data_IF_260547860997
#
_entry.id   IF_260547860997
#
_cell.length_a   1.000
_cell.length_b   1.000
_cell.length_c   1.000
_cell.angle_alpha   90.00
_cell.angle_beta   90.00
_cell.angle_gamma   90.00
#
_symmetry.space_group_name_H-M   'P 1'
#
loop_
_entity.id
_entity.type
_entity.pdbx_description
1 polymer ?
#
# COMPACT_ATOMS: atom_id res chain seq x y z
N UNK A 1 35.81 0.48 18.28
CA UNK A 1 34.19 -0.11 17.52
C UNK A 1 33.91 -0.98 18.47
N UNK A 2 32.62 -0.77 18.83
CA UNK A 2 31.95 -2.15 19.69
C UNK A 2 31.22 -2.45 18.48
N UNK A 3 31.34 -3.69 18.43
CA UNK A 3 31.15 -4.92 17.20
C UNK A 3 29.35 -5.16 17.73
N UNK A 4 29.03 -4.57 17.24
CA UNK A 4 27.15 -4.93 17.36
C UNK A 4 27.22 -6.42 16.93
N UNK A 5 26.42 -7.22 17.72
CA UNK A 5 26.20 -8.31 17.45
C UNK A 5 24.98 -9.13 16.24
N UNK A 6 24.51 -7.89 15.98
CA UNK A 6 23.61 -8.16 14.46
C UNK A 6 24.22 -8.29 13.25
N UNK A 7 25.46 -7.26 13.36
CA UNK A 7 25.98 -7.02 12.08
C UNK A 7 27.21 -8.19 12.32
N UNK A 8 27.55 -8.96 13.17
CA UNK A 8 28.29 -10.41 13.09
C UNK A 8 27.22 -11.74 12.57
N UNK A 9 26.02 -11.41 13.19
CA UNK A 9 25.12 -12.29 12.97
C UNK A 9 24.91 -12.30 11.18
N UNK A 10 24.70 -11.22 10.54
CA UNK A 10 24.73 -10.98 9.47
C UNK A 10 25.85 -11.48 8.50
N UNK A 11 26.98 -10.86 8.94
CA UNK A 11 28.22 -11.88 8.41
C UNK A 11 27.88 -13.01 8.22
N UNK A 12 28.07 -13.65 9.50
CA UNK A 12 27.71 -15.38 9.31
C UNK A 12 26.64 -15.55 8.23
N UNK A 13 25.19 -14.86 8.49
CA UNK A 13 24.39 -15.41 7.26
C UNK A 13 24.63 -15.39 5.78
N UNK A 14 25.77 -14.22 6.02
CA UNK A 14 26.37 -14.07 4.28
C UNK A 14 27.29 -14.82 3.94
N UNK A 15 28.47 -15.10 4.80
CA UNK A 15 29.28 -15.94 4.90
C UNK A 15 29.20 -17.48 4.51
N UNK A 16 28.25 -17.70 5.04
CA UNK A 16 28.07 -19.05 5.51
C UNK A 16 27.60 -19.98 3.72
N UNK A 17 26.51 -19.67 2.64
CA UNK A 17 26.62 -20.48 1.70
C UNK A 17 28.05 -20.49 0.84
N UNK A 18 29.10 -18.99 1.28
CA UNK A 18 30.01 -18.84 0.28
C UNK A 18 31.65 -19.98 0.46
N UNK A 19 31.39 -20.26 1.90
CA UNK A 19 31.91 -21.10 2.72
C UNK A 19 31.58 -22.41 2.54
N UNK A 20 30.26 -22.71 2.19
CA UNK A 20 30.01 -24.37 2.01
C UNK A 20 30.30 -24.11 0.43
N UNK A 21 29.88 -23.42 -0.55
CA UNK A 21 30.19 -23.49 -1.82
C UNK A 21 31.84 -23.88 -2.09
N UNK A 22 32.34 -23.39 -1.34
CA UNK A 22 33.99 -23.49 -1.48
C UNK A 22 33.98 -24.94 -0.93
N UNK A 23 33.88 -25.69 0.20
CA UNK A 23 33.85 -26.59 0.84
C UNK A 23 33.67 -27.97 0.02
N UNK A 24 32.39 -27.87 -1.02
CA UNK A 24 31.65 -28.41 -1.60
C UNK A 24 32.51 -28.63 -2.82
N UNK A 25 33.13 -27.46 -3.03
CA UNK A 25 33.58 -27.21 -4.71
C UNK A 25 32.66 -26.91 -5.62
N UNK A 26 32.94 -26.69 -6.64
CA UNK A 26 32.27 -26.23 -8.05
C UNK A 26 31.76 -27.74 -8.50
N UNK A 27 30.27 -27.72 -8.65
CA UNK A 27 29.44 -29.00 -9.00
C UNK A 27 28.22 -28.53 -9.74
N UNK A 28 28.35 -28.65 -11.23
CA UNK A 28 27.27 -28.40 -12.14
C UNK A 28 25.88 -28.47 -12.13
N UNK A 29 25.63 -29.37 -11.36
CA UNK A 29 24.37 -30.31 -11.08
C UNK A 29 23.45 -28.91 -9.46
N UNK A 30 24.51 -29.16 -8.56
CA UNK A 30 23.97 -28.21 -7.37
C UNK A 30 24.17 -27.16 -7.50
N UNK A 31 24.43 -26.22 -8.44
CA UNK A 31 24.92 -24.87 -9.41
C UNK A 31 23.84 -24.50 -9.64
N UNK A 32 23.53 -25.76 -11.03
CA UNK A 32 22.30 -25.37 -11.75
C UNK A 32 20.85 -25.11 -10.95
N UNK A 33 20.56 -26.47 -10.40
CA UNK A 33 19.69 -26.48 -8.68
C UNK A 33 19.86 -25.04 -7.93
N UNK A 34 20.30 -24.34 -7.36
CA UNK A 34 20.43 -23.34 -6.66
C UNK A 34 20.27 -22.08 -7.58
N UNK A 35 21.13 -21.96 -8.86
CA UNK A 35 19.75 -20.34 -9.92
C UNK A 35 18.58 -21.17 -10.68
N UNK A 36 18.10 -22.32 -10.66
CA UNK A 36 16.70 -22.82 -10.76
C UNK A 36 15.85 -22.05 -9.62
N UNK A 37 16.21 -22.36 -8.36
CA UNK A 37 15.38 -21.46 -7.29
C UNK A 37 15.37 -20.43 -7.61
N UNK A 38 16.74 -19.46 -7.52
CA UNK A 38 16.50 -18.27 -7.78
C UNK A 38 15.41 -17.66 -8.97
N UNK A 39 15.52 -18.52 -10.06
CA UNK A 39 14.81 -18.09 -11.19
C UNK A 39 13.24 -18.14 -10.91
N UNK A 40 13.02 -19.65 -9.95
CA UNK A 40 11.74 -19.46 -9.75
C UNK A 40 11.00 -18.43 -9.05
N UNK A 41 11.68 -17.67 -8.39
CA UNK A 41 11.44 -16.56 -7.43
C UNK A 41 11.41 -15.56 -7.90
N UNK A 42 12.13 -15.34 -9.47
CA UNK A 42 11.86 -14.42 -10.22
C UNK A 42 10.89 -14.60 -10.72
N UNK A 43 10.31 -15.86 -11.69
CA UNK A 43 9.20 -16.16 -12.01
C UNK A 43 7.99 -16.09 -11.32
N UNK A 44 8.14 -16.02 -10.34
CA UNK A 44 6.77 -15.98 -8.68
C UNK A 44 6.57 -14.11 -9.17
N UNK A 45 7.83 -13.11 -8.69
CA UNK A 45 7.54 -11.76 -8.79
C UNK A 45 7.06 -11.52 -10.23
N UNK A 46 7.38 -11.58 -11.47
CA UNK A 46 7.21 -11.56 -12.71
C UNK A 46 6.07 -11.82 -13.31
N UNK A 47 5.19 -12.69 -12.91
CA UNK A 47 4.12 -13.36 -12.57
C UNK A 47 2.77 -12.65 -11.92
N UNK A 48 3.31 -11.96 -11.09
CA UNK A 48 2.23 -11.21 -9.81
C UNK A 48 2.19 -10.25 -10.74
N UNK A 49 2.98 -9.05 -11.38
CA UNK A 49 3.18 -8.13 -11.98
C UNK A 49 1.69 -7.92 -13.11
N UNK A 50 2.53 -9.39 -13.75
CA UNK A 50 1.61 -9.45 -15.13
C UNK A 50 0.29 -9.92 -15.07
N UNK A 51 0.13 -10.31 -13.90
CA UNK A 51 -1.50 -10.83 -13.19
C UNK A 51 -2.08 -9.84 -12.55
N UNK A 52 -1.93 -8.62 -12.17
CA UNK A 52 -2.24 -7.46 -11.36
C UNK A 52 -2.85 -7.02 -13.24
N UNK A 53 -1.97 -7.03 -13.70
CA UNK A 53 -1.89 -5.65 -14.89
C UNK A 53 -3.14 -6.77 -16.31
N UNK A 54 -2.88 -7.54 -16.13
CA UNK A 54 -4.08 -8.15 -16.92
C UNK A 54 -5.79 -7.91 -16.12
N UNK A 55 -5.80 -8.05 -14.45
CA UNK A 55 -6.59 -7.96 -14.60
C UNK A 55 -7.11 -6.41 -14.32
N UNK A 56 -6.43 -5.51 -14.86
CA UNK A 56 -6.51 -3.82 -15.19
C UNK A 56 -7.09 -3.69 -15.97
N UNK A 57 -6.99 -5.02 -17.70
CA UNK A 57 -7.53 -4.94 -18.65
C UNK A 57 -9.16 -5.25 -18.68
N UNK A 58 -10.14 -4.73 -18.81
CA UNK A 58 -11.49 -4.43 -18.70
C UNK A 58 -11.64 -5.28 -20.11
N UNK A 59 -10.62 -5.27 -21.24
CA UNK A 59 -11.40 -5.89 -22.09
C UNK A 59 -11.11 -7.08 -22.41
N UNK A 60 -9.81 -7.82 -22.13
CA UNK A 60 -9.50 -9.29 -21.60
C UNK A 60 -10.37 -9.93 -20.59
N UNK A 61 -10.84 -9.32 -19.69
CA UNK A 61 -11.44 -9.81 -18.77
C UNK A 61 -13.28 -10.40 -19.65
N UNK A 62 -13.56 -9.14 -20.03
CA UNK A 62 -14.74 -9.35 -20.53
C UNK A 62 -14.90 -10.44 -21.64
N UNK A 63 -13.61 -10.55 -22.22
CA UNK A 63 -13.81 -11.61 -23.37
C UNK A 63 -13.36 -13.03 -22.46
N UNK A 64 -12.54 -13.33 -21.50
CA UNK A 64 -12.30 -14.09 -20.86
C UNK A 64 -13.87 -14.63 -20.09
N UNK A 65 -14.56 -13.90 -19.12
CA UNK A 65 -15.49 -14.29 -18.59
C UNK A 65 -16.79 -14.70 -19.93
N UNK A 66 -17.11 -13.91 -21.03
CA UNK A 66 -18.25 -14.24 -21.72
C UNK A 66 -17.57 -15.78 -22.11
N UNK A 67 -16.22 -16.49 -22.31
CA UNK A 67 -15.95 -18.02 -23.21
C UNK A 67 -16.42 -18.76 -22.04
N UNK A 68 -16.27 -18.33 -20.26
CA UNK A 68 -16.27 -19.16 -19.66
C UNK A 68 -17.66 -18.69 -19.12
N UNK A 69 -18.58 -18.14 -19.33
CA UNK A 69 -19.98 -17.73 -19.13
C UNK A 69 -20.55 -18.82 -20.35
N UNK A 70 -20.18 -18.97 -21.57
CA UNK A 70 -20.66 -20.48 -22.46
C UNK A 70 -20.00 -21.63 -21.84
N UNK A 71 -19.56 -21.69 -21.36
CA UNK A 71 -18.96 -23.20 -20.59
C UNK A 71 -19.77 -23.37 -19.46
N UNK A 72 -19.89 -22.55 -18.58
CA UNK A 72 -20.72 -22.41 -17.04
C UNK A 72 -21.80 -21.23 -17.07
N UNK A 73 -23.17 -21.57 -17.07
CA UNK A 73 -24.61 -21.22 -17.52
C UNK A 73 -24.82 -20.04 -16.39
N UNK A 74 -24.26 -20.14 -15.26
CA UNK A 74 -24.44 -19.06 -14.06
C UNK A 74 -23.38 -18.40 -13.25
N UNK A 75 -22.49 -18.37 -14.59
CA UNK A 75 -20.45 -17.67 -14.05
C UNK A 75 -21.17 -15.98 -14.07
N UNK A 76 -21.78 -15.94 -15.00
CA UNK A 76 -22.41 -14.56 -15.05
C UNK A 76 -23.29 -13.78 -13.58
N UNK A 77 -24.25 -14.66 -13.69
CA UNK A 77 -24.54 -15.08 -12.01
C UNK A 77 -23.91 -14.75 -10.71
N UNK A 78 -22.64 -15.47 -11.13
CA UNK A 78 -21.69 -15.68 -9.75
C UNK A 78 -21.00 -14.25 -9.88
N UNK A 79 -20.36 -14.35 -10.83
CA UNK A 79 -19.58 -12.88 -10.96
C UNK A 79 -20.14 -11.71 -10.59
N UNK A 80 -21.83 -11.53 -10.72
CA UNK A 80 -22.40 -9.86 -10.33
C UNK A 80 -22.98 -10.48 -8.87
N UNK A 81 -23.33 -11.77 -7.96
CA UNK A 81 -23.04 -11.72 -7.40
C UNK A 81 -21.96 -11.27 -6.13
N UNK A 82 -20.73 -12.05 -6.53
CA UNK A 82 -19.23 -11.63 -6.08
C UNK A 82 -18.57 -11.08 -6.59
N UNK A 83 -18.27 -9.91 -7.34
CA UNK A 83 -17.31 -9.36 -7.98
C UNK A 83 -16.15 -9.45 -7.10
N UNK A 84 -15.98 -9.09 -6.14
CA UNK A 84 -14.49 -9.18 -5.37
C UNK A 84 -14.01 -10.52 -5.30
N UNK A 85 -15.12 -11.46 -4.93
CA UNK A 85 -14.08 -13.13 -5.21
C UNK A 85 -13.80 -13.89 -6.22
N UNK A 86 -14.74 -12.89 -7.41
CA UNK A 86 -14.36 -13.08 -9.06
C UNK A 86 -12.66 -12.60 -9.23
N UNK A 87 -12.71 -11.25 -8.97
CA UNK A 87 -11.61 -10.92 -9.31
C UNK A 87 -10.08 -11.17 -8.53
N UNK A 88 -10.26 -12.09 -7.07
CA UNK A 88 -9.26 -12.37 -6.12
C UNK A 88 -9.23 -13.62 -6.90
N UNK A 89 -10.17 -14.71 -7.49
CA UNK A 89 -10.25 -16.11 -8.11
C UNK A 89 -9.43 -16.11 -9.28
N UNK A 90 -9.51 -15.02 -10.55
CA UNK A 90 -9.31 -14.47 -11.86
C UNK A 90 -7.58 -14.50 -11.80
N UNK A 91 -7.58 -13.64 -10.58
CA UNK A 91 -5.91 -12.92 -10.10
C UNK A 91 -5.54 -14.40 -10.04
N UNK A 92 -5.79 -15.15 -8.97
CA UNK A 92 -4.83 -16.35 -8.68
C UNK A 92 -4.61 -17.25 -9.82
N UNK A 93 -5.82 -17.40 -10.77
CA UNK A 93 -5.83 -18.40 -11.82
C UNK A 93 -4.52 -17.55 -12.46
N UNK A 94 -4.72 -16.35 -13.06
CA UNK A 94 -3.66 -15.88 -14.08
C UNK A 94 -1.89 -15.92 -13.66
N UNK A 95 -2.39 -15.67 -11.89
CA UNK A 95 -0.59 -15.84 -11.37
C UNK A 95 -0.30 -17.39 -11.65
N UNK A 96 -1.23 -18.54 -10.96
CA UNK A 96 -0.83 -19.53 -11.58
C UNK A 96 -0.09 -19.99 -12.85
N UNK A 97 -1.39 -19.60 -13.86
CA UNK A 97 -1.37 -19.87 -15.28
C UNK A 97 0.34 -19.57 -16.14
N UNK A 98 0.62 -18.38 -15.66
CA UNK A 98 1.67 -16.95 -16.24
C UNK A 98 2.77 -18.01 -15.30
N UNK A 99 3.03 -17.98 -14.11
CA UNK A 99 4.00 -18.80 -13.38
C UNK A 99 4.31 -19.52 -13.64
N UNK A 100 3.62 -20.70 -14.41
CA UNK A 100 3.85 -22.16 -14.83
C UNK A 100 4.40 -21.87 -16.32
N UNK A 101 3.60 -21.15 -16.82
CA UNK A 101 4.64 -20.85 -18.20
C UNK A 101 5.53 -20.21 -18.06
N UNK A 102 6.04 -18.97 -17.24
CA UNK A 102 7.59 -18.62 -17.19
C UNK A 102 8.26 -19.87 -16.55
N UNK A 103 8.09 -20.14 -15.63
CA UNK A 103 8.68 -21.47 -15.01
C UNK A 103 9.05 -22.87 -16.22
N UNK A 104 8.32 -22.79 -17.06
CA UNK A 104 8.56 -23.94 -18.25
C UNK A 104 9.58 -23.16 -19.00
N UNK A 105 9.57 -22.04 -19.42
CA UNK A 105 10.30 -21.17 -20.36
C UNK A 105 11.91 -21.04 -19.35
N UNK A 106 11.72 -21.07 -18.20
CA UNK A 106 12.95 -21.36 -17.65
C UNK A 106 13.50 -22.91 -17.95
N UNK A 107 13.01 -23.80 -17.33
CA UNK A 107 13.31 -24.91 -17.67
C UNK A 107 14.17 -25.30 -19.06
N UNK A 108 13.57 -24.87 -20.43
CA UNK A 108 13.78 -25.19 -21.03
C UNK A 108 15.00 -24.11 -21.35
N UNK A 109 15.08 -23.16 -21.41
CA UNK A 109 16.27 -22.27 -21.26
C UNK A 109 18.23 -22.56 -20.65
N UNK A 110 17.76 -23.48 -19.23
CA UNK A 110 18.56 -23.72 -18.48
C UNK A 110 18.89 -25.27 -19.23
N UNK A 111 18.03 -25.82 -19.47
CA UNK A 111 18.24 -27.40 -20.22
C UNK A 111 19.22 -27.09 -21.42
N UNK A 112 18.90 -26.59 -22.08
CA UNK A 112 19.49 -25.51 -23.51
C UNK A 112 20.56 -24.83 -23.44
N UNK A 113 20.49 -24.22 -22.29
CA UNK A 113 21.66 -22.96 -22.35
C UNK A 113 22.50 -23.28 -21.05
N UNK A 114 21.77 -22.94 -19.65
CA UNK A 114 22.34 -22.90 -18.63
C UNK A 114 23.48 -23.83 -18.34
N UNK A 115 22.83 -25.01 -18.32
CA UNK A 115 23.02 -26.45 -17.87
C UNK A 115 24.79 -27.28 -18.98
N UNK A 116 24.51 -26.97 -20.00
CA UNK A 116 25.57 -27.38 -21.01
C UNK A 116 26.88 -26.26 -20.74
N UNK A 117 26.82 -24.79 -20.67
CA UNK A 117 27.71 -23.99 -19.71
C UNK A 117 28.51 -24.35 -18.75
N UNK A 118 27.37 -24.92 -17.92
CA UNK A 118 27.93 -25.25 -16.46
C UNK A 118 28.49 -26.64 -16.18
N UNK A 119 28.44 -27.53 -16.75
CA UNK A 119 28.98 -28.55 -17.39
C UNK A 119 30.33 -28.36 -18.20
N UNK A 120 30.58 -27.94 -18.81
CA UNK A 120 31.38 -27.07 -19.75
C UNK A 120 32.60 -26.39 -18.63
N UNK A 121 31.94 -25.69 -17.57
CA UNK A 121 32.88 -25.29 -17.10
C UNK A 121 33.49 -26.00 -15.75
N UNK A 122 32.66 -27.08 -15.54
CA UNK A 122 33.14 -28.02 -14.31
C UNK A 122 34.45 -28.98 -14.99
N UNK A 123 33.61 -29.11 -16.98
CA UNK A 123 34.86 -29.89 -17.56
C UNK A 123 36.40 -29.51 -17.38
N UNK A 124 36.53 -27.78 -17.58
CA UNK A 124 37.37 -26.89 -18.24
C UNK A 124 38.21 -27.28 -16.49
N UNK A 125 37.47 -26.90 -15.21
CA UNK A 125 38.16 -27.33 -14.08
C UNK A 125 38.66 -28.43 -14.08
N UNK A 126 38.11 -29.75 -14.02
CA UNK A 126 38.35 -30.80 -14.19
C UNK A 126 40.02 -31.48 -14.89
N UNK A 127 39.68 -30.64 -16.17
CA UNK A 127 41.04 -31.26 -16.90
C UNK A 127 42.09 -29.83 -16.45
N UNK A 128 42.07 -28.99 -15.53
CA UNK A 128 43.20 -28.23 -14.81
C UNK A 128 43.81 -28.74 -13.78
N UNK A 129 42.69 -30.13 -13.58
CA UNK A 129 42.89 -30.77 -11.53
C UNK A 129 43.61 -29.93 -10.92
N UNK A 130 42.69 -28.70 -10.84
CA UNK A 130 42.81 -27.60 -9.73
C UNK A 130 42.10 -28.00 -8.57
N UNK A 131 41.81 -28.37 -7.91
CA UNK A 131 40.88 -28.89 -6.68
C UNK A 131 40.68 -27.49 -5.87
N UNK A 132 42.05 -26.18 -6.00
CA UNK A 132 41.76 -24.61 -5.52
C UNK A 132 40.99 -24.28 -6.26
N UNK A 133 40.68 -24.05 -7.74
CA UNK A 133 39.93 -23.61 -8.58
C UNK A 133 38.34 -24.02 -8.51
N UNK A 134 38.37 -25.06 -8.52
CA UNK A 134 36.81 -25.67 -8.20
C UNK A 134 36.41 -25.11 -7.08
N UNK A 135 37.12 -24.98 -5.84
CA UNK A 135 36.57 -24.69 -4.56
C UNK A 135 35.80 -22.95 -4.81
N UNK A 136 37.16 -22.20 -5.32
CA UNK A 136 37.12 -20.85 -5.80
C UNK A 136 35.90 -20.33 -6.48
N UNK A 137 35.39 -20.89 -7.66
CA UNK A 137 34.18 -21.01 -8.50
C UNK A 137 33.08 -21.49 -7.42
N UNK A 138 32.84 -22.71 -6.78
CA UNK A 138 31.92 -22.91 -5.89
C UNK A 138 31.73 -21.97 -5.31
N UNK A 139 32.74 -20.77 -4.15
CA UNK A 139 32.07 -20.25 -3.73
C UNK A 139 31.40 -18.74 -4.29
N UNK A 140 31.71 -18.35 -6.01
CA UNK A 140 31.74 -17.64 -6.74
C UNK A 140 30.03 -18.08 -6.97
N UNK A 141 29.89 -18.73 -7.30
CA UNK A 141 28.20 -19.64 -7.80
C UNK A 141 27.56 -19.58 -6.37
N UNK A 142 28.11 -19.51 -5.18
CA UNK A 142 27.28 -19.84 -3.44
C UNK A 142 27.01 -17.89 -3.78
N UNK A 143 27.60 -16.99 -4.01
CA UNK A 143 27.49 -15.85 -3.78
C UNK A 143 26.02 -14.81 -3.87
N UNK A 144 25.00 -15.42 -5.19
CA UNK A 144 23.92 -14.85 -5.30
C UNK A 144 22.93 -15.07 -4.10
N UNK A 145 23.21 -16.58 -3.76
CA UNK A 145 22.18 -17.34 -2.50
C UNK A 145 22.73 -16.35 -1.10
N UNK A 146 23.77 -15.97 -0.91
CA UNK A 146 24.42 -14.95 0.18
C UNK A 146 23.97 -14.02 0.10
N UNK A 147 24.02 -13.49 -0.72
CA UNK A 147 23.14 -12.14 -1.09
C UNK A 147 21.37 -12.38 -0.63
N UNK A 148 20.92 -13.25 -1.53
CA UNK A 148 19.54 -13.45 -1.21
C UNK A 148 19.21 -13.84 0.45
N UNK A 149 20.02 -14.84 0.93
CA UNK A 149 19.67 -15.41 2.35
C UNK A 149 19.62 -13.72 3.51
N UNK A 150 20.73 -13.28 3.16
CA UNK A 150 21.27 -11.66 4.07
C UNK A 150 20.37 -10.64 3.44
N UNK A 151 19.25 -10.67 2.62
CA UNK A 151 18.21 -9.91 2.16
C UNK A 151 16.96 -10.28 3.18
N UNK A 152 16.80 -11.44 2.79
CA UNK A 152 15.74 -12.05 3.65
C UNK A 152 15.84 -12.16 5.11
N UNK A 153 16.75 -12.11 6.13
CA UNK A 153 17.31 -12.09 7.37
C UNK A 153 17.05 -10.37 7.34
N UNK A 154 17.53 -10.08 7.11
CA UNK A 154 17.17 -8.39 6.66
C UNK A 154 15.58 -8.00 6.78
N UNK A 155 14.63 -8.42 5.90
CA UNK A 155 13.27 -8.31 5.90
C UNK A 155 13.05 -9.30 7.17
N UNK A 156 13.54 -9.69 7.67
CA UNK A 156 12.78 -10.49 8.74
C UNK A 156 12.76 -9.59 9.44
N UNK A 157 14.25 -8.89 9.91
CA UNK A 157 14.51 -7.96 11.52
C UNK A 157 13.40 -6.50 11.08
N UNK A 158 13.42 -6.14 9.60
CA UNK A 158 12.71 -5.02 9.85
C UNK A 158 11.30 -5.04 9.88
N UNK A 159 10.72 -6.53 9.99
CA UNK A 159 9.65 -6.75 10.62
C UNK A 159 9.56 -7.29 12.00
N UNK A 160 10.10 -7.27 12.35
CA UNK A 160 10.82 -7.70 13.79
C UNK A 160 10.77 -6.08 14.85
N UNK A 161 11.35 -5.15 14.23
CA UNK A 161 11.36 -3.75 14.73
C UNK A 161 9.99 -3.40 14.58
N UNK A 162 8.95 -3.98 13.90
CA UNK A 162 7.22 -3.67 13.48
C UNK A 162 6.86 -3.93 14.74
N UNK A 163 6.90 -5.11 15.26
CA UNK A 163 6.30 -6.36 16.30
C UNK A 163 6.34 -5.64 17.53
N UNK A 164 5.36 -5.41 18.58
CA UNK A 164 4.87 -5.05 19.41
C UNK A 164 5.33 -6.13 20.88
N UNK A 165 6.18 -5.77 21.58
CA UNK A 165 6.62 -6.16 22.41
C UNK A 165 8.21 -7.20 22.28
N UNK A 166 9.19 -6.60 21.69
CA UNK A 166 10.22 -6.70 21.42
C UNK A 166 11.26 -5.64 22.46
N UNK A 167 12.00 -6.10 22.88
CA UNK A 167 12.68 -5.07 23.98
C UNK A 167 13.53 -3.93 22.94
N UNK A 168 13.25 -2.56 23.49
CA UNK A 168 13.85 -1.42 23.00
C UNK A 168 15.82 -1.82 22.77
N UNK A 169 16.09 -2.07 23.75
CA UNK A 169 17.80 -2.77 23.65
C UNK A 169 18.34 -3.35 22.02
N UNK A 170 16.94 -4.30 21.64
CA UNK A 170 16.80 -5.00 20.68
C UNK A 170 16.86 -4.14 18.94
N UNK A 171 16.04 -3.67 19.46
CA UNK A 171 15.56 -2.97 18.24
C UNK A 171 16.80 -1.16 18.25
N UNK A 172 17.47 -0.87 19.35
CA UNK A 172 18.80 -0.10 18.72
C UNK A 172 19.56 -1.01 18.47
N UNK A 173 19.74 -2.18 18.59
CA UNK A 173 20.81 -3.05 18.06
C UNK A 173 20.48 -3.20 16.63
N UNK A 174 19.42 -3.39 16.22
CA UNK A 174 19.46 -3.84 14.49
C UNK A 174 19.33 -2.51 13.96
N UNK A 175 18.91 -1.14 15.05
CA UNK A 175 19.14 -0.02 14.04
C UNK A 175 20.37 0.39 14.01
N UNK A 176 21.42 0.06 14.67
CA UNK A 176 22.19 0.80 14.68
C UNK A 176 23.99 -0.59 14.30
N UNK A 177 22.80 -1.45 13.34
CA UNK A 177 23.94 -2.51 12.42
C UNK A 177 23.96 -1.18 11.12
N UNK A 178 25.42 -1.36 10.69
CA UNK A 178 25.57 -0.98 9.45
C UNK A 178 25.36 -1.51 8.31
N UNK A 179 25.29 -2.96 8.26
CA UNK A 179 25.16 -4.13 7.42
C UNK A 179 23.57 -3.99 7.43
N UNK A 180 22.34 -3.88 8.24
CA UNK A 180 21.08 -3.60 8.01
C UNK A 180 20.73 -2.44 7.37
N UNK A 181 21.42 -1.69 8.05
CA UNK A 181 21.04 0.07 7.44
C UNK A 181 21.77 0.14 6.04
N UNK A 182 22.19 -0.26 5.50
CA UNK A 182 22.98 0.00 4.25
C UNK A 182 21.80 -1.35 3.40
N UNK A 183 21.85 -2.31 3.90
CA UNK A 183 20.75 -3.65 2.96
C UNK A 183 19.03 -2.35 3.40
N UNK A 184 18.72 -1.95 3.98
CA UNK A 184 17.61 -1.58 4.32
C UNK A 184 17.81 -0.09 3.20
N UNK A 185 18.24 0.79 3.72
CA UNK A 185 18.70 1.81 2.45
C UNK A 185 18.70 1.94 0.89
N UNK A 186 19.31 0.72 0.11
CA UNK A 186 19.95 0.34 -0.53
C UNK A 186 18.59 -0.70 -1.34
N UNK A 187 18.36 -1.34 -0.70
CA UNK A 187 17.54 -2.81 -1.10
C UNK A 187 15.88 -2.81 -0.41
N UNK A 188 16.05 -2.65 0.78
CA UNK A 188 14.35 -2.31 1.22
C UNK A 188 13.78 -1.48 1.28
N UNK A 189 14.62 -0.13 1.15
CA UNK A 189 13.63 0.90 1.11
C UNK A 189 13.21 1.27 -0.76
N UNK A 190 13.76 0.58 -1.70
CA UNK A 190 13.71 0.56 -2.92
C UNK A 190 12.12 -0.64 -2.92
N UNK A 191 11.89 -1.51 -2.62
CA UNK A 191 11.30 -2.22 -2.55
C UNK A 191 10.13 -2.11 -1.48
N UNK A 192 10.21 -1.36 -0.49
CA UNK A 192 8.87 -0.44 0.36
C UNK A 192 8.43 0.50 -0.80
N UNK A 193 9.52 1.29 -1.68
CA UNK A 193 8.93 2.58 -2.44
C UNK A 193 7.65 2.08 -3.82
N UNK A 194 8.16 0.57 -3.53
CA UNK A 194 7.62 -0.05 -5.29
C UNK A 194 6.69 -0.90 -4.69
N UNK A 195 5.06 -0.80 -4.59
CA UNK A 195 4.17 -1.53 -4.46
C UNK A 195 4.08 -2.80 -3.71
N UNK A 196 4.64 -3.89 -3.95
CA UNK A 196 5.01 -5.25 -3.21
C UNK A 196 5.30 -5.46 -1.90
N UNK A 197 5.87 -4.45 -1.39
CA UNK A 197 6.38 -4.69 0.29
C UNK A 197 5.73 -3.36 0.97
N UNK A 198 4.66 -2.31 0.42
CA UNK A 198 4.01 -1.60 1.17
C UNK A 198 2.01 -3.02 1.08
N UNK A 199 2.03 -3.32 -0.03
CA UNK A 199 0.86 -4.25 -0.40
C UNK A 199 1.18 -5.54 0.31
N UNK A 200 2.42 -6.60 1.10
CA UNK A 200 2.88 -7.74 1.48
C UNK A 200 1.73 -7.48 2.81
N UNK A 201 1.46 -6.39 3.76
CA UNK A 201 0.98 -6.35 4.67
C UNK A 201 -1.02 -6.21 4.31
N UNK A 202 -0.79 -5.26 3.61
CA UNK A 202 -1.95 -5.26 2.90
C UNK A 202 -2.42 -6.44 1.99
N UNK A 203 -1.75 -7.27 1.47
CA UNK A 203 -2.38 -8.52 0.72
C UNK A 203 -2.50 -9.64 1.77
N UNK A 204 -1.93 -9.80 2.48
CA UNK A 204 -2.01 -10.28 3.62
C UNK A 204 -3.32 -9.79 4.89
N UNK A 205 -3.77 -8.59 5.07
CA UNK A 205 -4.37 -7.80 5.99
C UNK A 205 -5.66 -8.06 4.68
N UNK A 206 -5.60 -7.61 3.47
CA UNK A 206 -6.55 -8.15 2.62
C UNK A 206 -7.28 -9.36 2.25
N UNK A 207 -6.30 -10.34 2.64
CA UNK A 207 -6.85 -11.52 2.22
C UNK A 207 -7.65 -12.12 3.83
N UNK A 208 -7.54 -11.88 4.80
CA UNK A 208 -8.41 -11.81 6.20
C UNK A 208 -8.86 -10.81 6.48
N UNK A 209 -9.48 -9.58 5.78
CA UNK A 209 -10.60 -9.23 5.71
C UNK A 209 -11.75 -8.66 5.04
N UNK A 210 -12.78 -9.12 4.64
CA UNK A 210 -14.21 -8.73 4.44
C UNK A 210 -14.53 -7.22 3.44
N UNK A 211 -15.45 -8.69 2.27
CA UNK A 211 -16.39 -7.78 1.50
C UNK A 211 -16.66 -6.65 1.70
N UNK A 212 -16.89 -6.03 0.38
CA UNK A 212 -17.80 -4.84 0.19
C UNK A 212 -19.10 -6.08 -0.33
N UNK A 213 -20.48 -4.94 0.29
CA UNK A 213 -21.67 -5.82 0.26
C UNK A 213 -22.62 -4.24 -0.53
N UNK A 214 -22.72 -4.75 -1.76
CA UNK A 214 -23.83 -3.73 -2.40
C UNK A 214 -25.31 -3.82 -1.67
N UNK A 215 -25.81 -2.96 -0.99
CA UNK A 215 -27.05 -2.52 -0.09
C UNK A 215 -28.12 -2.78 -1.66
N UNK A 216 -28.86 -3.48 -2.01
CA UNK A 216 -29.98 -3.38 -2.38
C UNK A 216 -30.88 -3.32 -1.64
N UNK A 217 -31.40 -1.83 -1.86
CA UNK A 217 -32.64 -0.85 -0.88
C UNK A 217 -34.04 -1.59 -1.55
N UNK A 218 -34.30 -2.21 -1.44
CA UNK A 218 -36.09 -2.61 -1.86
C UNK A 218 -36.58 -1.56 -1.35
N UNK A 219 -37.63 -0.53 -2.46
CA UNK A 219 -38.58 0.05 -1.99
C UNK A 219 -40.09 -0.96 -3.08
N UNK A 220 -40.72 -0.86 -2.13
CA UNK A 220 -42.41 -1.93 -3.06
C UNK A 220 -42.92 -0.10 -2.75
N UNK A 221 -43.45 -0.03 -4.00
CA UNK A 221 -44.13 0.73 -4.61
C UNK A 221 -44.51 1.44 -6.11
N UNK A 222 -44.83 0.28 -6.43
CA UNK A 222 -46.19 0.39 -7.79
C UNK A 222 -45.80 1.93 -9.29
N UNK A 223 -45.63 0.68 -10.20
CA UNK A 223 -46.07 1.50 -11.12
C UNK A 223 -45.27 2.28 -12.51
N UNK A 224 -44.66 2.39 -13.68
CA UNK A 224 -43.93 3.10 -14.09
C UNK A 224 -44.15 3.90 -14.97
N UNK A 225 -42.85 5.09 -15.26
CA UNK A 225 -42.77 6.03 -16.40
C UNK A 225 -41.43 6.90 -15.95
N UNK A 226 -40.52 6.91 -17.20
CA UNK A 226 -39.85 7.90 -17.96
C UNK A 226 -38.20 7.30 -16.72
N UNK A 227 -37.01 7.43 -18.01
CA UNK A 227 -35.90 7.20 -18.13
C UNK A 227 -35.24 8.78 -17.40
N UNK A 228 -34.39 8.40 -16.47
CA UNK A 228 -33.88 9.46 -15.48
C UNK A 228 -32.33 8.79 -15.38
N UNK A 229 -31.60 9.24 -15.82
CA UNK A 229 -29.95 8.93 -15.84
C UNK A 229 -29.58 8.85 -14.32
N UNK A 230 -29.17 7.63 -13.79
CA UNK A 230 -28.93 7.12 -12.71
C UNK A 230 -27.46 7.22 -12.39
N UNK A 231 -27.38 8.56 -11.51
CA UNK A 231 -25.63 8.57 -11.59
C UNK A 231 -25.51 7.71 -9.97
N UNK A 232 -24.68 6.46 -10.20
CA UNK A 232 -24.31 5.98 -9.42
C UNK A 232 -23.56 6.14 -8.21
N UNK A 233 -24.02 6.58 -7.46
CA UNK A 233 -23.40 7.19 -5.97
C UNK A 233 -22.60 6.05 -5.89
N UNK A 234 -21.43 6.08 -5.89
CA UNK A 234 -20.20 4.85 -5.19
C UNK A 234 -20.16 5.36 -3.56
N UNK A 235 -20.78 4.66 -2.78
CA UNK A 235 -20.90 4.95 -1.27
C UNK A 235 -19.60 4.06 -0.84
N UNK A 236 -18.85 5.38 -0.28
CA UNK A 236 -17.29 5.29 0.21
C UNK A 236 -17.32 4.80 1.99
N UNK A 237 -16.80 4.20 2.29
CA UNK A 237 -16.91 3.91 3.68
C UNK A 237 -15.66 3.96 4.43
N UNK A 238 -15.45 5.14 5.47
CA UNK A 238 -14.13 5.66 6.02
C UNK A 238 -14.51 5.47 7.83
N UNK A 239 -13.67 4.27 8.12
CA UNK A 239 -13.66 4.58 9.86
C UNK A 239 -15.41 3.93 9.79
N UNK A 240 -15.78 3.61 9.58
CA UNK A 240 -16.98 2.32 9.79
C UNK A 240 -18.34 3.33 9.25
N UNK A 241 -18.02 4.38 8.84
CA UNK A 241 -19.23 5.46 8.72
C UNK A 241 -19.03 5.51 6.44
N UNK A 242 -20.41 5.94 5.96
CA UNK A 242 -20.27 6.54 4.55
C UNK A 242 -19.89 7.82 4.66
N UNK A 243 -19.33 8.17 3.47
CA UNK A 243 -18.37 9.33 3.07
C UNK A 243 -19.33 10.59 3.18
N UNK A 244 -20.90 9.96 2.47
CA UNK A 244 -22.18 11.17 2.58
C UNK A 244 -22.72 10.93 4.03
N UNK A 245 -22.58 9.99 4.89
CA UNK A 245 -22.80 10.29 6.59
C UNK A 245 -21.58 11.05 7.25
N UNK A 246 -20.44 10.71 6.86
CA UNK A 246 -18.97 11.25 7.42
C UNK A 246 -19.07 12.64 7.36
N UNK A 247 -19.67 13.47 6.13
CA UNK A 247 -19.78 15.41 5.96
C UNK A 247 -21.42 15.54 6.14
N UNK A 248 -22.55 14.94 6.65
CA UNK A 248 -23.28 15.53 6.98
C UNK A 248 -23.48 16.37 8.17
N UNK A 249 -23.73 17.53 7.41
CA UNK A 249 -23.68 18.33 8.55
C UNK A 249 -25.50 19.00 9.53
N UNK A 250 -25.18 19.92 10.27
CA UNK A 250 -26.70 19.94 11.10
C UNK A 250 -26.67 21.53 11.39
N UNK A 251 -27.54 21.89 11.83
CA UNK A 251 -28.03 23.33 12.18
C UNK A 251 -27.22 24.05 12.94
N UNK A 252 -26.42 23.47 14.23
CA UNK A 252 -25.50 23.52 15.12
C UNK A 252 -24.25 23.94 14.03
N UNK A 253 -23.74 23.46 13.48
CA UNK A 253 -22.76 23.28 12.33
C UNK A 253 -22.65 24.67 11.87
N UNK A 254 -23.67 24.58 10.61
CA UNK A 254 -24.21 25.72 9.90
C UNK A 254 -23.94 26.64 10.25
N UNK A 255 -25.17 27.28 12.05
CA UNK A 255 -25.02 28.70 12.49
C UNK A 255 -23.75 28.97 12.46
N UNK A 256 -22.68 27.85 13.15
CA UNK A 256 -21.50 28.37 13.93
C UNK A 256 -20.51 28.63 12.27
N UNK A 257 -20.26 28.19 11.59
CA UNK A 257 -19.60 27.91 10.25
C UNK A 257 -20.05 29.33 9.57
N UNK A 258 -21.08 29.64 9.74
CA UNK A 258 -21.84 31.07 8.91
C UNK A 258 -21.21 32.33 10.16
N UNK A 259 -21.34 32.13 11.68
CA UNK A 259 -20.91 33.30 11.75
C UNK A 259 -19.81 33.13 12.51
N UNK A 260 -18.60 31.96 12.18
CA UNK A 260 -17.35 32.48 12.00
C UNK A 260 -16.61 32.98 11.23
N UNK A 261 -17.29 33.15 10.06
CA UNK A 261 -16.48 33.65 8.73
C UNK A 261 -18.03 34.97 9.11
N UNK A 262 -18.81 35.70 9.43
CA UNK A 262 -19.28 37.05 8.96
C UNK A 262 -18.42 37.96 9.28
N UNK A 263 -18.13 38.57 8.47
CA UNK A 263 -17.46 39.47 8.04
C UNK A 263 -16.20 39.58 7.20
N UNK A 264 -16.05 38.17 6.40
CA UNK A 264 -14.74 37.94 5.73
C UNK A 264 -15.78 38.21 4.15
N UNK A 265 -14.69 39.21 3.43
CA UNK A 265 -15.32 39.20 2.67
C UNK A 265 -14.50 38.49 1.19
N UNK A 266 -13.44 37.79 1.21
CA UNK A 266 -13.15 36.97 0.19
C UNK A 266 -13.22 35.25 0.65
N UNK A 267 -13.47 34.62 -0.40
CA UNK A 267 -13.07 33.17 -0.06
C UNK A 267 -12.17 32.49 0.70
N UNK A 268 -11.32 33.05 0.56
CA UNK A 268 -10.07 32.97 1.16
C UNK A 268 -9.95 32.86 2.71
N UNK A 269 -10.12 34.40 3.21
CA UNK A 269 -10.56 34.63 4.28
C UNK A 269 -11.63 33.77 5.14
N UNK A 270 -12.78 33.24 4.33
CA UNK A 270 -13.52 32.18 4.30
C UNK A 270 -13.29 31.32 5.06
N UNK A 271 -12.54 30.54 3.98
CA UNK A 271 -11.69 29.11 3.97
C UNK A 271 -10.53 29.27 4.90
N UNK A 272 -9.81 30.11 5.32
CA UNK A 272 -8.68 30.49 6.38
C UNK A 272 -9.43 30.53 7.89
N UNK A 273 -10.75 31.14 8.03
CA UNK A 273 -11.12 31.07 9.28
C UNK A 273 -12.30 29.93 9.80
N UNK A 274 -12.22 28.97 8.59
CA UNK A 274 -12.91 27.56 9.16
C UNK A 274 -11.36 27.20 9.49
N UNK A 275 -10.16 26.84 8.48
CA UNK A 275 -9.05 25.98 8.78
C UNK A 275 -8.74 26.04 10.16
N UNK A 276 -8.56 27.36 10.57
CA UNK A 276 -7.74 28.51 11.72
C UNK A 276 -8.50 27.76 13.10
N UNK A 277 -10.11 27.57 12.41
CA UNK A 277 -10.88 27.29 13.94
C UNK A 277 -10.83 26.34 14.14
N UNK A 278 -10.50 24.88 12.92
CA UNK A 278 -10.99 23.72 13.26
C UNK A 278 -9.23 23.32 13.82
N UNK A 279 -8.23 23.41 13.19
CA UNK A 279 -6.97 23.44 13.22
C UNK A 279 -6.60 23.59 14.95
N UNK A 280 -7.39 24.87 15.55
CA UNK A 280 -6.69 25.45 16.35
C UNK A 280 -7.65 24.20 17.90
N UNK A 281 -9.35 24.14 17.74
CA UNK A 281 -10.16 23.87 18.36
C UNK A 281 -10.31 22.23 18.27
N UNK A 282 -9.91 21.28 17.21
CA UNK A 282 -10.15 20.27 17.37
C UNK A 282 -8.56 19.70 17.70
N UNK A 283 -8.75 18.24 18.61
CA UNK A 283 -7.23 17.75 19.19
C UNK A 283 -7.46 16.34 18.68
N UNK A 284 -6.02 16.08 18.22
CA UNK A 284 -6.21 14.76 17.88
C UNK A 284 -6.31 13.80 18.68
N UNK A 285 -6.97 12.79 18.45
CA UNK A 285 -6.89 11.71 19.05
C UNK A 285 -6.32 10.11 18.71
N UNK A 286 -5.52 10.08 19.09
CA UNK A 286 -4.21 8.99 18.88
C UNK A 286 -4.64 7.43 19.36
N UNK A 287 -5.92 7.79 20.29
CA UNK A 287 -6.54 6.05 20.77
C UNK A 287 -7.70 6.27 19.65
N UNK A 288 -8.27 6.89 19.41
CA UNK A 288 -9.23 6.40 18.60
C UNK A 288 -8.35 6.06 17.01
N UNK A 289 -6.99 7.34 16.44
CA UNK A 289 -6.10 6.48 15.34
C UNK A 289 -5.75 5.24 15.21
N UNK A 290 -5.17 4.36 16.55
CA UNK A 290 -5.12 3.38 16.71
C UNK A 290 -6.41 2.44 16.59
N UNK A 291 -7.42 2.61 16.93
CA UNK A 291 -8.51 2.03 17.27
C UNK A 291 -8.97 1.82 15.20
N UNK A 292 -9.46 2.73 15.30
CA UNK A 292 -9.38 2.84 13.65
C UNK A 292 -7.99 1.85 12.69
N UNK A 293 -7.07 2.38 12.96
CA UNK A 293 -5.77 1.20 12.29
C UNK A 293 -6.59 -0.48 12.98
N UNK A 294 -6.63 -0.48 13.94
CA UNK A 294 -7.08 -1.94 14.43
C UNK A 294 -8.17 -2.46 14.05
N UNK A 295 -8.90 -1.70 12.86
CA UNK A 295 -10.48 -1.84 12.43
C UNK A 295 -11.47 -2.03 13.77
N UNK A 296 -11.69 -1.53 14.84
CA UNK A 296 -12.08 -0.88 15.86
C UNK A 296 -13.41 0.02 15.66
N UNK A 297 -14.19 0.15 14.89
CA UNK A 297 -15.10 0.93 14.31
C UNK A 297 -15.91 1.62 15.29
N UNK A 298 -15.68 1.01 16.38
CA UNK A 298 -17.02 1.27 17.88
C UNK A 298 -16.98 2.87 17.76
N UNK A 299 -16.18 3.78 17.55
CA UNK A 299 -16.00 5.20 17.88
C UNK A 299 -16.61 5.37 16.85
N UNK A 300 -17.81 6.81 17.27
CA UNK A 300 -18.40 7.64 16.24
C UNK A 300 -17.12 8.76 15.35
N UNK A 301 -17.31 8.60 13.89
CA UNK A 301 -16.47 9.34 12.75
C UNK A 301 -17.71 10.48 12.21
N UNK A 302 -17.19 11.48 11.86
CA UNK A 302 -17.75 12.68 10.81
C UNK A 302 -17.97 13.71 11.23
N UNK A 303 -18.67 15.08 10.64
CA UNK A 303 -18.77 16.02 10.82
C UNK A 303 -19.00 16.68 12.35
N UNK A 304 -20.63 15.83 12.95
CA UNK A 304 -21.40 16.25 13.66
C UNK A 304 -20.61 15.55 15.03
N UNK A 305 -20.38 14.27 15.23
CA UNK A 305 -19.32 13.87 16.38
C UNK A 305 -18.05 14.49 16.93
N UNK A 306 -17.39 15.01 15.89
CA UNK A 306 -16.41 15.62 15.77
C UNK A 306 -16.44 17.14 16.57
N UNK A 307 -17.68 18.14 15.56
CA UNK A 307 -18.18 19.46 16.25
C UNK A 307 -18.57 19.43 17.72
N UNK A 308 -19.14 17.99 18.25
CA UNK A 308 -19.45 17.78 19.49
C UNK A 308 -18.52 17.29 20.43
N UNK A 309 -17.30 16.75 20.31
CA UNK A 309 -16.46 15.96 21.11
C UNK A 309 -14.88 17.04 21.07
N UNK A 310 -15.07 17.78 20.07
CA UNK A 310 -13.68 18.60 19.97
C UNK A 310 -13.01 17.70 19.87
N UNK A 311 -12.72 16.19 19.47
CA UNK A 311 -11.43 15.60 18.78
C UNK A 311 -12.38 14.60 18.00
N UNK A 312 -10.53 14.09 17.22
CA UNK A 312 -10.88 13.50 16.31
C UNK A 312 -9.44 12.68 15.57
N UNK A 313 -9.80 12.20 13.91
CA UNK A 313 -8.95 12.04 13.46
C UNK A 313 -8.47 12.75 12.14
N UNK A 314 -7.51 12.65 10.88
CA UNK A 314 -7.83 13.32 9.84
C UNK A 314 -8.85 13.76 8.91
N UNK A 315 -9.75 11.90 8.77
CA UNK A 315 -10.72 12.07 7.92
C UNK A 315 -12.30 12.63 8.79
N UNK A 316 -11.90 12.96 10.45
CA UNK A 316 -13.43 13.56 11.15
C UNK A 316 -12.91 14.97 10.82
N UNK A 317 -11.32 15.79 10.89
CA UNK A 317 -10.94 17.45 10.24
C UNK A 317 -11.31 17.23 8.93
N UNK A 318 -11.50 16.25 8.16
CA UNK A 318 -11.62 16.20 7.03
C UNK A 318 -13.31 16.87 6.46
N UNK A 319 -13.79 16.07 7.53
CA UNK A 319 -15.46 16.11 7.49
C UNK A 319 -15.94 17.27 7.82
N UNK A 320 -15.20 17.75 9.26
CA UNK A 320 -16.14 18.69 9.47
C UNK A 320 -15.31 20.03 8.57
N UNK A 321 -14.26 19.95 8.35
CA UNK A 321 -14.02 21.61 7.27
C UNK A 321 -15.18 21.21 5.65
N UNK A 322 -15.17 20.44 5.58
CA UNK A 322 -16.09 20.06 4.50
C UNK A 322 -17.76 20.50 4.57
N UNK A 323 -18.08 20.05 5.82
CA UNK A 323 -19.40 20.18 6.49
C UNK A 323 -19.62 22.10 6.67
N UNK A 324 -18.60 22.77 7.38
CA UNK A 324 -18.20 24.22 7.50
C UNK A 324 -18.01 25.18 6.37
N UNK A 325 -17.58 24.50 5.54
CA UNK A 325 -17.29 25.22 4.18
C UNK A 325 -18.32 24.60 3.32
N UNK A 326 -19.37 23.92 2.70
CA UNK A 326 -20.50 23.77 2.56
C UNK A 326 -21.63 24.76 3.11
N UNK A 327 -21.26 25.16 4.15
CA UNK A 327 -22.69 25.88 5.14
C UNK A 327 -22.22 28.07 4.49
N UNK A 328 -20.48 27.97 4.28
CA UNK A 328 -20.06 28.94 4.05
C UNK A 328 -20.40 29.17 2.11
N UNK A 329 -21.32 28.18 1.59
CA UNK A 329 -21.43 28.26 -0.56
C UNK A 329 -19.81 28.06 -0.82
N UNK A 330 -18.80 27.53 0.19
CA UNK A 330 -17.48 26.93 -0.81
C UNK A 330 -17.54 25.79 -1.29
N UNK A 331 -17.33 25.86 -2.67
CA UNK A 331 -16.91 24.57 -3.12
C UNK A 331 -15.54 23.63 -2.70
N UNK A 332 -15.44 22.39 -2.46
CA UNK A 332 -14.36 22.08 -1.60
C UNK A 332 -14.83 20.15 -1.72
N UNK A 333 -13.33 19.86 -1.67
CA UNK A 333 -13.11 18.26 -1.89
C UNK A 333 -12.87 17.84 -0.61
N UNK A 334 -13.36 16.46 -0.29
CA UNK A 334 -12.22 15.92 0.55
C UNK A 334 -11.25 14.43 -0.45
N UNK A 335 -10.26 15.19 0.28
CA UNK A 335 -9.07 14.03 -0.42
C UNK A 335 -8.01 13.35 0.10
N UNK A 336 -8.02 12.24 -0.26
CA UNK A 336 -6.98 10.72 0.35
C UNK A 336 -5.69 10.79 -0.31
N UNK A 337 -4.59 10.18 0.34
CA UNK A 337 -3.73 10.04 0.08
C UNK A 337 -2.42 9.26 1.48
N UNK A 338 -1.30 10.03 1.53
CA UNK A 338 -0.35 9.71 2.16
C UNK A 338 0.25 10.94 2.63
N UNK A 339 0.02 11.49 4.21
CA UNK A 339 0.77 12.27 5.17
C UNK A 339 1.75 11.97 5.60
N UNK A 340 3.26 12.75 5.55
CA UNK A 340 4.54 12.39 6.60
C UNK A 340 4.05 12.85 7.85
N UNK A 341 4.58 12.40 8.95
CA UNK A 341 3.93 12.70 10.34
C UNK A 341 5.41 12.67 11.11
N UNK A 342 6.29 13.21 10.64
CA UNK A 342 7.84 13.22 10.66
C UNK A 342 8.27 11.86 10.95
N UNK A 343 8.00 10.80 10.96
CA UNK A 343 8.60 9.62 11.26
C UNK A 343 8.72 8.77 9.77
N UNK A 344 7.13 8.74 9.43
CA UNK A 344 6.98 7.62 8.18
C UNK A 344 5.86 8.34 7.45
N UNK A 345 5.28 8.11 6.10
CA UNK A 345 4.18 8.24 5.47
C UNK A 345 2.85 7.43 5.86
N UNK A 346 1.73 8.04 6.05
CA UNK A 346 0.91 7.03 6.43
C UNK A 346 -0.54 7.59 5.63
N UNK A 347 -1.47 6.37 5.68
CA UNK A 347 -2.58 7.09 5.14
C UNK A 347 -3.24 8.67 5.40
N UNK A 348 -3.61 9.50 4.82
CA UNK A 348 -4.42 10.75 5.69
C UNK A 348 -5.16 11.33 4.50
N UNK A 349 -6.19 12.01 4.97
CA UNK A 349 -7.27 12.66 4.73
C UNK A 349 -7.11 14.40 4.80
N UNK A 350 -7.35 15.07 4.23
CA UNK A 350 -7.18 16.41 3.65
C UNK A 350 -8.52 17.34 2.58
N UNK A 351 -8.51 18.41 2.87
CA UNK A 351 -9.55 19.70 1.28
C UNK A 351 -8.93 19.71 0.72
N UNK A 352 -9.34 20.16 -0.58
CA UNK A 352 -9.00 21.25 -1.59
C UNK A 352 -10.52 22.18 -1.28
N UNK A 353 -10.32 23.10 -1.73
CA UNK A 353 -11.37 24.63 -1.40
C UNK A 353 -11.29 25.12 -2.93
N UNK A 354 -12.18 26.00 -3.54
CA UNK A 354 -12.12 26.59 -4.96
C UNK A 354 -12.70 27.65 -4.08
N UNK A 355 -11.63 28.72 -4.66
CA UNK A 355 -11.61 29.97 -4.50
C UNK A 355 -12.33 30.78 -5.73
N UNK A 356 -13.61 31.07 -5.30
CA UNK A 356 -14.28 31.09 -6.55
C UNK A 356 -13.96 32.38 -7.20
N UNK A 357 -13.53 33.80 -6.44
CA UNK A 357 -12.80 35.01 -6.57
C UNK A 357 -11.97 34.87 -7.07
N UNK A 358 -11.11 33.95 -6.61
CA UNK A 358 -9.65 33.89 -7.64
C UNK A 358 -9.54 32.86 -8.66
N UNK A 359 -10.28 31.83 -9.41
CA UNK A 359 -10.53 31.04 -10.07
C UNK A 359 -9.83 29.74 -9.08
N UNK A 360 -9.05 29.49 -8.71
CA UNK A 360 -8.17 28.09 -8.25
C UNK A 360 -8.95 27.36 -7.06
N UNK A 361 -8.02 25.87 -7.36
CA UNK A 361 -8.02 24.98 -5.57
C UNK A 361 -7.03 24.91 -5.00
N UNK A 362 -7.11 24.96 -4.22
CA UNK A 362 -5.94 25.41 -3.09
C UNK A 362 -6.11 24.26 -1.97
N UNK A 363 -5.11 23.80 -1.33
CA UNK A 363 -4.81 22.65 -0.50
C UNK A 363 -4.96 22.88 0.97
N UNK A 364 -6.17 22.45 1.44
CA UNK A 364 -5.97 23.13 3.25
C UNK A 364 -5.72 21.48 4.05
N UNK A 365 -5.25 21.63 5.03
CA UNK A 365 -5.10 19.98 5.97
C UNK A 365 -5.15 20.76 7.47
N UNK A 366 -6.28 21.12 7.86
CA UNK A 366 -6.45 21.33 9.34
C UNK A 366 -5.84 20.31 10.53
N UNK A 367 -5.74 19.53 10.32
CA UNK A 367 -5.00 18.30 10.98
C UNK A 367 -3.80 18.60 11.27
N UNK A 368 -3.02 19.12 10.13
CA UNK A 368 -1.30 19.32 10.74
C UNK A 368 -1.32 20.96 10.64
N UNK A 369 -1.98 21.80 11.35
CA UNK A 369 -2.49 23.12 11.87
C UNK A 369 -1.44 23.77 12.43
N UNK A 370 -1.48 22.41 13.38
CA UNK A 370 -0.54 22.48 14.73
C UNK A 370 1.38 21.98 14.37
N UNK A 371 1.06 21.55 13.46
CA UNK A 371 2.57 21.36 12.84
C UNK A 371 3.09 22.17 11.89
N UNK A 372 2.36 23.46 11.33
CA UNK A 372 2.94 24.83 10.74
C UNK A 372 1.66 24.50 9.95
N UNK A 373 2.08 25.82 8.60
CA UNK A 373 1.15 26.33 7.89
C UNK A 373 0.71 25.43 6.82
N UNK A 374 -0.29 24.91 6.75
CA UNK A 374 -0.76 23.46 5.68
C UNK A 374 -1.78 24.45 5.39
N UNK A 375 -2.16 25.64 5.36
CA UNK A 375 -3.29 26.76 4.09
C UNK A 375 -2.63 27.12 3.21
N UNK A 376 -2.79 26.55 1.68
CA UNK A 376 -2.54 27.05 0.30
C UNK A 376 -0.55 27.08 0.51
N UNK A 377 0.23 26.27 1.02
CA UNK A 377 1.30 26.34 1.46
C UNK A 377 2.05 25.52 0.47
N UNK A 378 3.32 26.11 0.18
CA UNK A 378 4.31 25.58 -0.63
C UNK A 378 4.71 24.41 0.24
N UNK A 379 4.80 24.57 1.70
CA UNK A 379 4.80 23.48 2.19
C UNK A 379 4.44 21.78 1.81
N UNK A 380 3.09 22.17 1.33
CA UNK A 380 1.92 20.79 1.36
C UNK A 380 2.34 20.03 0.74
N UNK A 381 3.29 19.97 -0.26
CA UNK A 381 3.85 18.96 -1.37
C UNK A 381 5.01 18.04 -0.72
N UNK A 382 5.69 18.79 0.26
CA UNK A 382 7.10 18.26 1.33
C UNK A 382 6.28 16.80 1.79
N UNK A 383 5.20 17.06 2.56
CA UNK A 383 4.38 16.40 3.63
C UNK A 383 2.89 16.10 3.21
N UNK A 384 2.67 15.71 2.23
CA UNK A 384 1.65 15.33 1.48
C UNK A 384 1.60 15.15 0.18
N UNK A 385 1.18 13.40 -0.44
CA UNK A 385 1.84 12.49 -1.64
C UNK A 385 0.53 12.03 -1.79
N UNK A 386 0.33 11.39 -3.40
CA UNK A 386 -0.82 10.78 -3.76
C UNK A 386 -2.14 10.97 -3.59
N UNK A 387 -2.14 12.35 -3.93
CA UNK A 387 -3.71 12.58 -3.35
C UNK A 387 -4.78 12.16 -4.64
N UNK A 388 -5.93 11.77 -4.33
CA UNK A 388 -7.08 11.17 -4.62
C UNK A 388 -8.55 12.01 -4.15
N UNK A 389 -9.25 12.59 -5.34
CA UNK A 389 -10.63 13.08 -5.11
C UNK A 389 -11.27 11.96 -4.64
N UNK A 390 -12.16 12.31 -3.22
CA UNK A 390 -12.47 11.14 -2.58
C UNK A 390 -14.45 11.89 -2.73
N UNK A 391 -14.46 12.78 -2.72
CA UNK A 391 -15.55 13.75 -3.11
C UNK A 391 -15.45 14.96 -3.35
N UNK A 392 -16.32 15.42 -4.01
CA UNK A 392 -16.44 17.24 -4.35
C UNK A 392 -18.28 17.62 -4.12
N UNK A 393 -18.45 18.58 -3.56
CA UNK A 393 -19.41 18.90 -3.52
C UNK A 393 -19.21 20.53 -3.79
#
# INVERSE_FOLDING_TARGET
>A
MKNNLVDLGLVIIFIFPILMGIIRKYDSKSVSYELYDIEKSICLLVALIFSVELLGDKSVLENIFNVIDKIISSFSDIVNEFPQATNVITFLIFLIIIYNILKLIVIIINKIVLEPLLMGLENSLNRQRSSFLSRLVGGVFSFPKAIVYLILVCVFLNIALKIAGVKEEYKNDIKNSKIYTLVDSKVLYKFADKQIVSDLPKILNNSLKIVRQEEKSIQQGTTPKKKDKTVTREVIYYNGVTLDEGIKSNKAIDDYAKSLTRGNGSDREKARSIYSFIGTNINYDDNKATDVLNNNFKVESGAVPTFRTRTGICFDYSCLYVAMARANNLKVRLVTGEGFNGKSWVGHAWNEVYLADEGVWINVDTTFYKAGNYFDSKRFNKDHRGASVAGEW
#
